data_IF_202048882375
#
_entry.id   IF_202048882375
#
_cell.length_a   1.000
_cell.length_b   1.000
_cell.length_c   1.000
_cell.angle_alpha   90.00
_cell.angle_beta   90.00
_cell.angle_gamma   90.00
#
_symmetry.space_group_name_H-M   'P 1'
#
loop_
_entity.id
_entity.type
_entity.pdbx_description
1 polymer ?
#
# COMPACT_ATOMS: atom_id res chain seq x y z
N UNK A 1 -32.72 -42.53 -18.91
CA UNK A 1 -31.43 -43.59 -18.44
C UNK A 1 -30.64 -43.23 -19.34
N UNK A 2 -30.13 -41.69 -19.32
CA UNK A 2 -28.59 -40.79 -19.48
C UNK A 2 -28.51 -40.08 -18.60
N UNK A 3 -27.26 -40.84 -17.99
CA UNK A 3 -26.27 -39.67 -16.42
C UNK A 3 -25.89 -38.87 -18.04
N UNK A 4 -25.88 -37.24 -17.60
CA UNK A 4 -24.55 -36.71 -17.83
C UNK A 4 -24.74 -36.32 -16.64
N UNK A 5 -23.99 -36.86 -15.53
CA UNK A 5 -23.34 -35.95 -14.40
C UNK A 5 -22.21 -35.27 -15.15
N UNK A 6 -22.73 -33.66 -15.36
CA UNK A 6 -21.41 -33.10 -15.02
C UNK A 6 -20.98 -31.97 -14.11
N UNK A 7 -19.80 -33.29 -13.55
CA UNK A 7 -18.91 -32.76 -12.55
C UNK A 7 -18.06 -31.72 -13.17
N UNK A 8 -18.50 -30.17 -13.15
CA UNK A 8 -17.61 -29.60 -13.64
C UNK A 8 -16.40 -29.41 -12.75
N UNK A 9 -14.76 -29.46 -12.86
CA UNK A 9 -14.09 -29.38 -12.34
C UNK A 9 -13.48 -27.90 -12.11
N UNK A 10 -13.62 -27.23 -11.41
CA UNK A 10 -12.83 -25.99 -11.11
C UNK A 10 -11.47 -26.02 -11.16
N UNK A 11 -10.52 -25.33 -12.05
CA UNK A 11 -8.99 -25.12 -11.87
C UNK A 11 -8.73 -24.95 -10.10
N UNK A 12 -7.68 -25.38 -10.12
CA UNK A 12 -6.90 -25.60 -8.24
C UNK A 12 -7.26 -23.83 -8.23
N UNK A 13 -8.01 -23.81 -7.07
CA UNK A 13 -8.02 -22.55 -6.22
C UNK A 13 -6.88 -22.32 -5.26
N UNK A 14 -5.63 -21.53 -5.48
CA UNK A 14 -4.64 -21.18 -4.35
C UNK A 14 -5.31 -20.76 -3.34
N UNK A 15 -5.26 -21.35 -1.69
CA UNK A 15 -5.56 -20.85 -0.62
C UNK A 15 -4.19 -20.27 -0.17
N UNK A 16 -4.01 -18.90 -0.09
CA UNK A 16 -3.22 -17.91 0.53
C UNK A 16 -3.51 -17.34 1.64
N UNK A 17 -2.32 -17.29 2.99
CA UNK A 17 -2.13 -16.50 3.56
C UNK A 17 -1.35 -15.65 4.03
N UNK A 18 -1.76 -14.21 4.26
CA UNK A 18 -0.29 -13.08 4.36
C UNK A 18 0.79 -13.54 3.62
N UNK A 19 0.00 -13.67 2.15
CA UNK A 19 1.19 -13.86 0.82
C UNK A 19 1.38 -14.96 0.55
N UNK A 20 1.54 -15.70 1.25
CA UNK A 20 2.07 -17.16 1.53
C UNK A 20 1.02 -18.27 0.85
N UNK A 21 1.24 -19.17 -0.21
CA UNK A 21 0.48 -19.70 -0.75
C UNK A 21 0.57 -21.01 -0.09
N UNK A 22 -0.38 -20.93 0.79
CA UNK A 22 -0.27 -22.43 1.59
C UNK A 22 -0.28 -23.73 0.94
N UNK A 23 -1.66 -23.81 0.07
CA UNK A 23 -1.95 -24.98 -0.40
C UNK A 23 -3.36 -24.86 -1.57
N UNK A 24 -3.23 -25.85 -2.37
CA UNK A 24 -3.89 -25.57 -3.50
C UNK A 24 -5.51 -26.27 -3.02
N UNK A 25 -6.70 -25.73 -3.30
CA UNK A 25 -8.01 -26.51 -3.25
C UNK A 25 -9.03 -26.50 -4.37
N UNK A 26 -9.27 -28.16 -4.16
CA UNK A 26 -10.05 -28.83 -5.40
C UNK A 26 -11.42 -28.85 -5.24
N UNK A 27 -12.04 -28.15 -5.98
CA UNK A 27 -13.54 -27.89 -5.47
C UNK A 27 -14.09 -29.01 -6.40
N UNK A 28 -15.63 -29.82 -6.03
CA UNK A 28 -16.22 -30.44 -6.56
C UNK A 28 -17.72 -29.53 -6.21
N UNK A 29 -18.01 -29.55 -7.56
CA UNK A 29 -19.83 -28.76 -7.75
C UNK A 29 -20.52 -29.97 -8.31
N UNK A 30 -21.30 -30.30 -7.20
CA UNK A 30 -22.68 -31.19 -7.68
C UNK A 30 -23.81 -30.29 -8.20
N UNK A 31 -24.41 -30.79 -9.56
CA UNK A 31 -25.71 -29.50 -9.51
C UNK A 31 -26.87 -29.74 -8.36
N UNK A 32 -27.61 -29.32 -7.61
CA UNK A 32 -28.31 -29.05 -6.64
C UNK A 32 -27.76 -29.26 -5.46
N UNK A 33 -26.75 -29.88 -5.17
CA UNK A 33 -25.48 -29.41 -3.56
C UNK A 33 -25.78 -28.35 -2.67
N UNK A 34 -26.30 -28.90 -1.63
CA UNK A 34 -25.97 -27.40 -0.79
C UNK A 34 -24.51 -26.81 -0.14
N UNK A 35 -23.96 -27.81 -0.08
CA UNK A 35 -22.71 -28.25 0.42
C UNK A 35 -21.64 -28.39 -0.30
N UNK A 36 -20.10 -27.74 -0.90
CA UNK A 36 -19.74 -28.05 -1.38
C UNK A 36 -18.29 -28.74 -1.49
N UNK A 37 -17.59 -30.30 -1.71
CA UNK A 37 -16.69 -31.07 -1.51
C UNK A 37 -15.41 -30.60 -2.04
N UNK A 38 -14.48 -30.58 -1.19
CA UNK A 38 -13.22 -30.27 -1.81
C UNK A 38 -12.13 -30.77 -1.38
N UNK A 39 -10.50 -30.96 -1.78
CA UNK A 39 -9.48 -31.59 -1.31
C UNK A 39 -8.21 -30.87 -1.23
N UNK A 40 -7.79 -30.46 -0.41
CA UNK A 40 -6.80 -29.97 -0.02
C UNK A 40 -5.28 -30.39 -0.66
N UNK A 41 -4.60 -30.03 -1.44
CA UNK A 41 -3.04 -30.29 -2.31
C UNK A 41 -1.99 -29.60 -1.46
N UNK A 42 -1.25 -30.21 -1.86
CA UNK A 42 0.05 -29.01 -1.45
C UNK A 42 0.51 -28.10 -2.68
N UNK A 43 0.74 -27.29 -3.04
CA UNK A 43 0.86 -26.52 -4.13
C UNK A 43 1.73 -27.01 -5.35
N UNK A 44 1.05 -26.83 -6.45
CA UNK A 44 1.56 -27.86 -7.56
C UNK A 44 1.71 -29.19 -7.67
N UNK A 45 0.58 -30.22 -6.74
CA UNK A 45 0.40 -31.37 -6.63
C UNK A 45 -0.96 -31.57 -7.53
N UNK A 46 -1.05 -32.18 -8.20
CA UNK A 46 -2.62 -32.52 -8.80
C UNK A 46 -3.17 -34.01 -8.48
N UNK A 47 -4.35 -34.18 -7.89
CA UNK A 47 -5.02 -35.24 -7.45
C UNK A 47 -4.88 -36.17 -8.72
N UNK A 48 -5.15 -37.22 -8.47
CA UNK A 48 -4.90 -38.56 -9.22
C UNK A 48 -5.98 -38.81 -10.14
N UNK A 49 -7.08 -38.58 -9.70
CA UNK A 49 -8.14 -38.22 -10.75
C UNK A 49 -8.49 -37.31 -11.89
N UNK A 50 -7.77 -36.25 -11.95
CA UNK A 50 -7.89 -34.84 -12.40
C UNK A 50 -8.03 -35.45 -14.30
N UNK A 51 -6.86 -36.38 -15.16
CA UNK A 51 -7.11 -37.04 -16.25
C UNK A 51 -7.33 -38.53 -15.80
N UNK A 52 -7.90 -39.06 -16.67
CA UNK A 52 -8.80 -40.93 -16.83
C UNK A 52 -7.48 -41.36 -17.78
N UNK A 53 -6.42 -41.14 -17.03
CA UNK A 53 -5.09 -41.46 -18.21
C UNK A 53 -4.23 -42.18 -17.28
N UNK A 54 -4.40 -43.79 -17.64
CA UNK A 54 -3.24 -44.41 -17.38
C UNK A 54 -2.05 -44.50 -17.67
N UNK A 55 -0.88 -43.90 -16.51
CA UNK A 55 0.29 -43.76 -16.88
C UNK A 55 1.10 -43.52 -16.02
N UNK A 56 1.57 -44.66 -15.31
CA UNK A 56 2.23 -44.73 -13.94
C UNK A 56 3.87 -43.19 -13.54
N UNK A 57 3.54 -42.50 -13.00
CA UNK A 57 4.65 -42.31 -11.66
C UNK A 57 3.85 -42.40 -10.14
N UNK A 58 4.76 -42.81 -9.38
CA UNK A 58 4.73 -43.41 -7.90
C UNK A 58 3.70 -42.51 -7.53
N UNK A 59 2.60 -43.49 -6.64
CA UNK A 59 1.83 -43.11 -5.62
C UNK A 59 2.09 -42.23 -4.72
N UNK A 60 1.27 -41.40 -4.88
CA UNK A 60 0.74 -39.90 -3.62
C UNK A 60 -0.68 -40.29 -2.89
N UNK A 61 -0.67 -41.52 -2.61
CA UNK A 61 -1.27 -41.72 -1.79
C UNK A 61 -1.04 -40.84 0.01
N UNK A 62 0.02 -40.28 -0.33
CA UNK A 62 0.63 -39.61 1.03
C UNK A 62 0.35 -38.07 0.80
N UNK A 63 -0.24 -37.55 -0.36
CA UNK A 63 -0.47 -36.42 -0.47
C UNK A 63 -2.08 -35.85 -0.14
N UNK A 64 -2.59 -36.81 0.77
CA UNK A 64 -2.98 -36.16 1.94
C UNK A 64 -3.22 -35.37 2.84
N UNK A 65 -3.44 -34.18 2.70
CA UNK A 65 -3.07 -32.53 3.81
C UNK A 65 -3.89 -33.66 4.95
N UNK A 66 -3.01 -33.26 5.96
CA UNK A 66 -3.57 -33.26 7.83
C UNK A 66 -5.04 -32.14 7.10
N UNK A 67 -6.23 -33.16 7.91
CA UNK A 67 -7.01 -31.80 7.87
C UNK A 67 -7.84 -31.85 9.46
N UNK A 68 -7.27 -32.39 10.67
CA UNK A 68 -7.83 -31.91 12.13
C UNK A 68 -8.06 -31.01 12.23
N UNK A 69 -7.36 -29.63 11.78
CA UNK A 69 -6.80 -28.51 12.23
C UNK A 69 -8.21 -27.57 11.83
N UNK A 70 -9.37 -28.48 10.41
CA UNK A 70 -10.85 -28.07 10.28
C UNK A 70 -11.65 -28.13 11.56
N UNK A 71 -12.37 -27.07 12.04
CA UNK A 71 -13.37 -26.72 12.61
C UNK A 71 -14.63 -27.11 12.22
N UNK A 72 -15.59 -27.93 11.42
CA UNK A 72 -17.27 -28.44 10.89
C UNK A 72 -17.62 -27.63 12.05
N UNK A 73 -17.41 -26.94 12.65
CA UNK A 73 -18.69 -26.73 13.67
C UNK A 73 -18.87 -25.44 13.07
N UNK A 74 -17.86 -24.68 12.85
CA UNK A 74 -17.91 -22.98 11.90
C UNK A 74 -17.72 -23.15 10.62
N UNK A 75 -18.19 -24.58 9.91
CA UNK A 75 -18.08 -24.44 8.32
C UNK A 75 -19.50 -23.61 7.88
N UNK A 76 -19.10 -22.59 6.31
CA UNK A 76 -20.31 -22.25 6.46
C UNK A 76 -21.36 -23.15 5.85
N UNK A 77 -22.75 -22.32 6.54
CA UNK A 77 -23.79 -22.79 5.41
C UNK A 77 -23.82 -22.38 4.41
N UNK A 78 -24.22 -23.01 3.20
CA UNK A 78 -24.72 -22.08 2.07
C UNK A 78 -26.01 -22.89 1.66
N UNK A 79 -26.77 -22.01 0.86
CA UNK A 79 -28.26 -22.32 0.40
C UNK A 79 -27.93 -22.64 -1.47
N UNK A 80 -28.86 -23.96 -1.27
CA UNK A 80 -29.01 -24.14 -2.70
C UNK A 80 -28.97 -23.02 -3.87
N UNK A 81 -29.74 -22.12 -3.25
CA UNK A 81 -30.18 -20.88 -4.01
C UNK A 81 -28.65 -19.75 -4.20
N UNK A 82 -27.62 -19.98 -3.13
CA UNK A 82 -26.42 -19.03 -3.28
C UNK A 82 -25.45 -19.63 -4.87
N UNK A 83 -24.91 -18.58 -5.40
CA UNK A 83 -24.24 -18.54 -6.59
C UNK A 83 -23.09 -19.39 -5.70
N UNK A 84 -22.62 -20.06 -6.84
CA UNK A 84 -21.57 -21.06 -6.86
C UNK A 84 -19.71 -20.26 -5.99
N UNK A 85 -19.90 -19.17 -7.06
CA UNK A 85 -18.57 -18.38 -6.73
C UNK A 85 -18.63 -17.72 -5.09
N UNK A 86 -19.77 -17.23 -4.91
CA UNK A 86 -20.04 -16.95 -3.33
C UNK A 86 -19.67 -18.19 -2.35
N UNK A 87 -20.29 -19.15 -2.84
CA UNK A 87 -20.36 -20.49 -1.77
C UNK A 87 -18.48 -20.81 -2.07
N UNK A 88 -17.99 -21.01 -2.76
CA UNK A 88 -16.91 -21.18 -3.19
C UNK A 88 -15.83 -19.92 -1.74
N UNK A 89 -15.88 -18.81 -2.01
CA UNK A 89 -15.20 -17.98 -1.38
C UNK A 89 -15.57 -17.75 0.17
N UNK A 90 -16.65 -18.61 0.44
CA UNK A 90 -17.22 -18.95 1.97
C UNK A 90 -16.36 -19.94 2.37
N UNK A 91 -16.14 -20.62 1.46
CA UNK A 91 -15.16 -22.54 2.19
C UNK A 91 -13.62 -21.78 2.36
N UNK A 92 -13.50 -20.79 0.85
CA UNK A 92 -11.90 -20.93 1.35
C UNK A 92 -11.46 -19.51 2.34
N UNK A 93 -12.59 -18.96 2.80
CA UNK A 93 -12.42 -18.16 3.79
C UNK A 93 -12.69 -18.98 5.25
N UNK A 94 -13.24 -19.81 5.46
CA UNK A 94 -12.99 -20.68 6.43
C UNK A 94 -12.36 -21.74 6.81
N UNK A 95 -11.45 -21.98 5.59
CA UNK A 95 -10.18 -22.68 5.13
C UNK A 95 -8.73 -22.19 6.02
N UNK A 96 -9.32 -20.81 4.73
CA UNK A 96 -7.62 -19.66 5.69
C UNK A 96 -8.56 -19.60 7.34
N UNK A 97 -9.22 -19.35 7.67
CA UNK A 97 -9.44 -18.95 9.07
C UNK A 97 -9.25 -20.30 10.54
N UNK A 98 -9.48 -21.47 9.77
CA UNK A 98 -9.40 -22.14 11.05
C UNK A 98 -7.71 -22.92 10.77
N UNK A 99 -6.85 -22.19 9.21
CA UNK A 99 -5.19 -22.86 9.61
C UNK A 99 -4.90 -21.72 10.14
N UNK A 100 -5.27 -20.21 10.60
CA UNK A 100 -4.74 -18.94 11.16
C UNK A 100 -5.16 -19.72 12.49
N UNK A 101 -6.23 -19.98 12.97
CA UNK A 101 -6.56 -20.59 14.54
C UNK A 101 -5.15 -21.45 15.00
N UNK A 102 -4.81 -22.28 13.83
CA UNK A 102 -4.44 -23.45 14.09
C UNK A 102 -2.64 -23.01 14.35
N UNK A 103 -2.19 -21.86 13.59
CA UNK A 103 -0.78 -21.63 13.57
C UNK A 103 -0.98 -21.01 15.04
N UNK A 104 -1.96 -19.92 15.41
CA UNK A 104 -2.12 -19.00 16.73
C UNK A 104 -1.87 -20.47 17.53
N UNK A 105 -2.47 -21.23 17.58
CA UNK A 105 -2.42 -22.34 18.88
C UNK A 105 -0.86 -22.94 19.18
N UNK A 106 -0.13 -22.91 17.92
CA UNK A 106 1.04 -23.44 17.44
C UNK A 106 2.38 -22.65 17.95
N UNK A 107 2.03 -21.48 17.17
CA UNK A 107 3.46 -20.37 17.31
C UNK A 107 4.47 -20.29 18.23
N UNK A 108 3.54 -20.22 19.45
CA UNK A 108 4.45 -19.80 20.48
C UNK A 108 5.88 -21.21 20.56
N UNK A 109 5.22 -22.53 20.52
CA UNK A 109 6.38 -23.40 20.50
C UNK A 109 7.09 -23.21 19.21
N UNK A 110 6.73 -23.12 17.79
CA UNK A 110 7.32 -23.17 17.04
C UNK A 110 8.22 -22.04 16.74
N UNK A 111 8.36 -20.14 17.10
CA UNK A 111 9.34 -19.39 17.70
C UNK A 111 9.97 -20.03 18.93
N UNK A 112 10.21 -20.66 20.21
CA UNK A 112 10.60 -21.04 20.67
C UNK A 112 11.87 -21.87 20.20
N UNK A 113 11.59 -22.92 19.16
CA UNK A 113 12.42 -24.09 18.86
C UNK A 113 13.59 -23.42 17.62
N UNK A 114 12.97 -21.84 17.16
CA UNK A 114 13.94 -21.36 15.99
C UNK A 114 14.57 -20.22 16.51
N UNK A 115 13.78 -19.36 16.94
CA UNK A 115 14.55 -17.90 17.86
C UNK A 115 13.76 -17.26 19.17
N UNK A 116 14.71 -17.42 20.32
CA UNK A 116 14.82 -16.82 21.40
C UNK A 116 13.97 -16.26 21.40
N UNK A 117 14.78 -14.81 20.67
CA UNK A 117 14.21 -13.52 20.79
C UNK A 117 13.50 -12.91 19.87
N UNK A 118 13.02 -13.55 18.32
CA UNK A 118 11.79 -13.77 18.06
C UNK A 118 10.55 -13.91 19.14
N UNK A 119 10.66 -15.13 19.87
CA UNK A 119 9.37 -15.78 20.45
C UNK A 119 9.38 -14.75 21.62
N UNK A 120 9.95 -14.26 22.38
CA UNK A 120 10.19 -13.20 23.36
C UNK A 120 9.43 -12.16 22.91
N UNK A 121 9.81 -11.28 22.21
CA UNK A 121 9.16 -10.38 21.13
C UNK A 121 7.75 -10.66 20.56
N UNK A 122 7.37 -12.01 20.21
CA UNK A 122 5.67 -12.40 20.17
C UNK A 122 4.87 -12.10 21.24
N UNK A 123 5.54 -13.10 22.05
CA UNK A 123 4.99 -13.35 23.87
C UNK A 123 4.80 -12.26 24.01
N UNK A 124 5.84 -11.67 24.05
CA UNK A 124 5.80 -9.86 25.10
C UNK A 124 4.83 -8.67 24.42
N UNK A 125 4.91 -8.65 23.16
CA UNK A 125 5.00 -7.32 22.38
C UNK A 125 3.59 -7.90 21.27
N UNK A 126 3.96 -8.80 20.25
CA UNK A 126 3.07 -8.85 18.83
C UNK A 126 1.67 -9.75 19.16
N UNK A 127 1.90 -10.34 20.20
CA UNK A 127 0.66 -11.26 20.73
C UNK A 127 -0.41 -10.03 21.36
N UNK A 128 -0.06 -8.99 22.19
CA UNK A 128 -0.64 -8.35 23.13
C UNK A 128 -1.41 -6.88 21.75
N UNK A 129 -0.91 -7.09 20.72
CA UNK A 129 -1.14 -5.64 19.55
C UNK A 129 -2.48 -6.50 19.55
N UNK A 130 -3.66 -5.39 19.27
CA UNK A 130 -4.65 -5.08 18.50
C UNK A 130 -5.54 -4.05 18.11
N UNK A 131 -5.68 -4.27 16.65
CA UNK A 131 -5.75 -3.23 15.85
C UNK A 131 -7.44 -3.50 16.31
N UNK A 132 -8.17 -2.25 14.82
CA UNK A 132 -8.93 -1.78 14.43
C UNK A 132 -10.16 -3.07 14.75
N UNK A 133 -11.32 -3.31 15.40
CA UNK A 133 -12.08 -4.07 14.98
C UNK A 133 -11.53 -5.26 15.36
N UNK A 134 -11.18 -5.42 16.54
CA UNK A 134 -10.31 -6.85 17.07
C UNK A 134 -9.29 -7.43 16.61
N UNK A 135 -8.94 -7.06 15.60
CA UNK A 135 -7.95 -7.65 14.60
C UNK A 135 -6.73 -7.50 15.61
N UNK A 136 -6.18 -9.28 15.33
CA UNK A 136 -4.58 -9.23 15.88
C UNK A 136 -3.73 -9.50 15.22
N UNK A 137 -2.07 -9.58 15.54
CA UNK A 137 -1.08 -10.28 14.64
C UNK A 137 -1.74 -11.45 14.58
N UNK A 138 -2.04 -11.68 13.14
CA UNK A 138 -2.06 -13.16 12.01
C UNK A 138 -0.24 -13.63 11.85
N UNK A 139 -0.35 -14.90 12.42
CA UNK A 139 0.69 -15.91 12.24
C UNK A 139 0.63 -17.03 11.06
N UNK A 140 1.01 -17.03 10.48
CA UNK A 140 1.65 -18.18 9.47
C UNK A 140 2.70 -18.81 9.49
N UNK A 141 2.63 -20.56 9.35
CA UNK A 141 4.05 -20.87 9.13
C UNK A 141 3.71 -21.98 7.97
N UNK A 142 4.94 -22.66 7.23
CA UNK A 142 4.81 -23.60 6.23
C UNK A 142 6.05 -24.62 6.03
N UNK A 143 6.11 -25.37 7.12
CA UNK A 143 6.94 -26.52 6.68
C UNK A 143 7.21 -27.37 5.47
N UNK A 144 8.25 -27.13 4.90
CA UNK A 144 8.97 -27.62 3.98
C UNK A 144 10.39 -28.55 4.41
N UNK A 145 10.80 -29.46 3.25
CA UNK A 145 12.13 -30.20 3.85
C UNK A 145 13.55 -29.78 4.48
N UNK A 146 13.22 -28.61 3.65
CA UNK A 146 14.76 -28.17 3.86
C UNK A 146 15.03 -26.83 4.62
N UNK A 147 13.38 -25.76 4.61
CA UNK A 147 13.36 -25.23 5.59
C UNK A 147 11.40 -24.38 6.01
N UNK A 148 11.44 -23.59 6.85
CA UNK A 148 10.38 -23.15 7.23
C UNK A 148 10.16 -21.73 6.76
N UNK A 149 8.99 -21.61 6.06
CA UNK A 149 8.37 -20.20 6.15
C UNK A 149 7.39 -19.63 7.19
N UNK A 150 8.00 -18.76 7.79
CA UNK A 150 7.38 -17.88 8.45
C UNK A 150 6.92 -16.39 8.30
N UNK A 151 5.56 -15.98 8.28
CA UNK A 151 5.06 -14.90 7.85
C UNK A 151 3.89 -14.00 8.59
N UNK A 152 4.37 -13.14 9.17
CA UNK A 152 3.71 -12.26 9.54
C UNK A 152 2.98 -10.75 9.40
N UNK A 153 1.85 -10.69 9.40
CA UNK A 153 1.03 -9.51 9.28
C UNK A 153 0.39 -8.80 11.13
N UNK A 154 0.87 -7.75 11.06
CA UNK A 154 1.65 -7.30 12.13
C UNK A 154 0.54 -5.85 11.92
N UNK A 155 -0.65 -5.17 12.82
CA UNK A 155 -1.79 -4.36 12.54
C UNK A 155 -0.91 -2.87 12.99
N UNK A 156 -0.98 -2.31 12.26
CA UNK A 156 0.29 -0.96 12.45
C UNK A 156 -1.08 0.24 12.97
N UNK A 157 -0.51 1.34 13.24
CA UNK A 157 -1.44 2.45 13.33
C UNK A 157 -2.96 2.41 14.28
N UNK A 158 -2.38 1.28 14.75
CA UNK A 158 -3.48 0.91 16.15
C UNK A 158 -4.28 2.33 16.63
N UNK A 159 -3.43 3.07 17.13
CA UNK A 159 -4.06 4.86 18.10
C UNK A 159 -4.38 5.58 17.03
N UNK A 160 -4.40 5.39 15.76
CA UNK A 160 -4.04 6.69 14.59
C UNK A 160 -4.91 6.37 13.41
N UNK A 161 -5.63 5.31 13.57
CA UNK A 161 -6.60 4.60 12.55
C UNK A 161 -7.65 5.73 12.48
N UNK A 162 -8.13 6.29 12.91
CA UNK A 162 -9.39 7.39 12.36
C UNK A 162 -8.70 8.28 11.94
N UNK A 163 -7.89 9.05 12.39
CA UNK A 163 -6.95 10.40 12.14
C UNK A 163 -6.52 10.15 10.98
N UNK A 164 -5.93 9.18 10.09
CA UNK A 164 -5.53 8.34 8.76
C UNK A 164 -6.39 8.71 8.17
N UNK A 165 -7.36 7.68 8.33
CA UNK A 165 -8.50 7.45 7.42
C UNK A 165 -8.86 9.22 7.14
N UNK A 166 -9.23 9.72 8.30
CA UNK A 166 -10.25 11.63 7.79
C UNK A 166 -8.57 12.17 6.99
N UNK A 167 -7.35 11.91 6.95
CA UNK A 167 -6.16 12.57 6.33
C UNK A 167 -6.64 11.76 5.00
N UNK A 168 -6.60 10.58 5.07
CA UNK A 168 -6.59 10.14 3.37
C UNK A 168 -7.96 10.25 2.46
N UNK A 169 -9.53 10.71 3.62
CA UNK A 169 -10.12 11.21 3.02
C UNK A 169 -9.92 12.44 2.29
N UNK A 170 -9.55 13.59 3.08
CA UNK A 170 -9.12 14.77 2.90
C UNK A 170 -8.21 14.82 1.52
N UNK A 171 -7.27 14.02 1.11
CA UNK A 171 -6.43 13.30 0.10
C UNK A 171 -7.32 12.92 -1.31
N UNK A 172 -8.02 12.50 -0.58
CA UNK A 172 -8.74 12.01 -1.74
C UNK A 172 -9.98 13.58 -2.24
N UNK A 173 -10.42 13.81 -1.30
CA UNK A 173 -11.02 14.99 -1.63
C UNK A 173 -10.76 16.13 -2.65
N UNK A 174 -9.39 16.35 -1.84
CA UNK A 174 -8.51 17.19 -2.45
C UNK A 174 -8.09 17.23 -4.31
N UNK A 175 -7.33 15.62 -4.10
CA UNK A 175 -6.70 14.84 -4.71
C UNK A 175 -7.66 14.91 -6.72
N UNK A 176 -8.92 14.48 -6.28
CA UNK A 176 -10.14 14.61 -7.23
C UNK A 176 -10.52 15.69 -7.55
N UNK A 177 -10.97 16.61 -6.84
CA UNK A 177 -11.08 18.08 -7.38
C UNK A 177 -10.18 19.02 -7.43
N UNK A 178 -8.71 18.93 -7.26
CA UNK A 178 -7.79 19.39 -8.37
C UNK A 178 -7.18 18.46 -9.78
N UNK A 179 -7.62 17.34 -9.57
CA UNK A 179 -7.60 16.42 -10.94
C UNK A 179 -8.71 16.73 -12.01
N UNK A 180 -10.02 17.26 -11.70
CA UNK A 180 -10.80 17.33 -11.84
C UNK A 180 -11.86 16.24 -11.99
N UNK A 181 -12.01 15.02 -11.23
CA UNK A 181 -12.78 14.43 -11.14
C UNK A 181 -14.05 14.19 -10.44
N UNK A 182 -14.79 13.71 -11.17
CA UNK A 182 -16.24 13.90 -10.99
C UNK A 182 -16.33 13.55 -9.03
N UNK A 183 -16.92 13.97 -8.31
CA UNK A 183 -17.54 13.88 -6.87
C UNK A 183 -17.53 12.33 -6.70
N UNK A 184 -19.00 12.12 -7.88
CA UNK A 184 -19.45 10.44 -8.03
C UNK A 184 -18.24 9.55 -7.64
N UNK A 185 -16.88 9.78 -8.27
CA UNK A 185 -15.82 8.89 -8.16
C UNK A 185 -14.85 8.84 -6.94
N UNK A 186 -15.14 9.82 -6.15
CA UNK A 186 -14.24 9.79 -4.79
C UNK A 186 -15.16 8.58 -3.58
N UNK A 187 -14.95 7.32 -3.57
CA UNK A 187 -15.46 6.48 -2.60
C UNK A 187 -14.91 7.20 -1.05
N UNK A 188 -16.17 6.86 -0.48
CA UNK A 188 -16.08 7.68 0.83
C UNK A 188 -15.48 6.27 1.63
N UNK A 189 -14.57 6.42 2.63
CA UNK A 189 -13.71 5.46 3.55
C UNK A 189 -14.80 5.13 4.69
N UNK A 190 -14.69 3.82 5.02
CA UNK A 190 -15.18 3.16 6.58
C UNK A 190 -14.40 3.33 7.23
N UNK A 191 -13.15 2.80 6.76
CA UNK A 191 -12.06 2.20 7.82
C UNK A 191 -10.91 1.84 6.80
N UNK A 192 -9.78 2.39 7.69
CA UNK A 192 -8.62 1.91 6.44
C UNK A 192 -7.40 1.21 7.14
N UNK A 193 -6.78 0.11 7.26
CA UNK A 193 -6.21 -0.96 7.62
C UNK A 193 -4.92 -0.92 7.08
N UNK A 194 -3.71 -0.58 8.16
CA UNK A 194 -2.30 -1.09 7.82
C UNK A 194 -1.87 -2.16 8.94
N UNK A 195 -0.95 -2.83 7.84
CA UNK A 195 -0.18 -3.78 8.14
C UNK A 195 1.03 -4.20 7.84
N UNK A 196 2.29 -4.37 8.21
CA UNK A 196 3.45 -4.94 8.41
C UNK A 196 3.00 -6.18 8.04
N UNK A 197 3.46 -6.62 6.70
CA UNK A 197 3.79 -7.83 6.13
C UNK A 197 5.06 -8.71 6.05
N UNK A 198 5.60 -8.71 7.15
CA UNK A 198 7.23 -10.30 6.74
C UNK A 198 7.00 -11.34 7.12
N UNK A 199 7.76 -11.81 5.51
CA UNK A 199 8.25 -13.54 5.74
C UNK A 199 9.43 -13.72 5.74
N UNK A 200 9.86 -14.33 6.72
CA UNK A 200 11.11 -15.11 6.76
C UNK A 200 10.94 -16.21 6.58
N UNK A 201 12.09 -16.61 5.92
CA UNK A 201 12.88 -17.89 5.79
C UNK A 201 14.04 -18.63 6.28
N UNK A 202 13.51 -19.71 7.64
CA UNK A 202 14.16 -20.10 8.45
C UNK A 202 14.74 -21.49 7.64
N UNK A 203 16.05 -21.40 7.63
CA UNK A 203 16.92 -22.71 7.45
C UNK A 203 16.64 -24.12 8.82
N UNK A 204 16.31 -25.16 8.71
CA UNK A 204 15.44 -25.72 9.22
C UNK A 204 16.99 -26.72 10.06
N UNK A 205 18.30 -26.58 9.06
CA UNK A 205 19.45 -27.28 9.48
C UNK A 205 20.75 -26.35 10.78
N UNK A 206 20.52 -25.09 10.42
CA UNK A 206 21.29 -24.17 10.92
C UNK A 206 20.41 -23.70 12.08
N UNK A 207 18.94 -23.55 11.95
CA UNK A 207 18.08 -22.20 12.78
C UNK A 207 18.58 -20.79 11.93
N UNK A 208 19.16 -20.36 11.08
CA UNK A 208 19.28 -19.12 10.51
C UNK A 208 18.13 -18.88 9.83
N UNK A 209 17.71 -17.37 9.96
CA UNK A 209 16.33 -16.93 9.92
C UNK A 209 17.22 -15.40 8.84
N UNK A 210 16.24 -15.60 7.66
CA UNK A 210 16.11 -14.30 6.71
C UNK A 210 15.31 -13.98 6.53
N UNK A 211 15.36 -12.65 6.24
CA UNK A 211 13.83 -12.10 5.81
C UNK A 211 13.70 -11.98 4.13
N UNK A 212 12.40 -12.83 3.87
CA UNK A 212 12.56 -12.88 2.03
C UNK A 212 11.64 -11.75 1.69
N UNK A 213 11.24 -11.07 2.23
CA UNK A 213 9.82 -9.89 2.00
C UNK A 213 9.46 -9.55 3.03
N UNK A 214 9.46 -8.03 3.14
CA UNK A 214 8.83 -6.61 3.91
C UNK A 214 8.19 -5.79 3.55
N UNK A 215 7.03 -5.66 3.20
CA UNK A 215 6.05 -4.73 3.11
C UNK A 215 5.03 -4.32 3.74
N UNK A 216 4.38 -3.17 3.50
CA UNK A 216 3.26 -2.32 3.88
C UNK A 216 2.48 -2.70 3.59
N UNK A 217 1.37 -2.94 3.50
CA UNK A 217 -0.56 -3.56 2.87
C UNK A 217 -0.85 -2.29 3.81
N UNK A 218 -1.91 -1.56 2.69
CA UNK A 218 -3.29 -0.72 2.82
C UNK A 218 -3.99 -1.74 2.51
N UNK A 219 -5.64 -1.31 2.91
CA UNK A 219 -6.66 -1.90 2.90
C UNK A 219 -7.62 -0.93 3.68
N UNK A 220 -8.04 0.28 2.25
CA UNK A 220 -8.97 0.76 2.28
C UNK A 220 -10.07 -0.10 2.48
N UNK A 221 -11.91 0.24 3.40
CA UNK A 221 -12.90 -0.18 3.15
C UNK A 221 -14.02 0.71 2.96
N UNK A 222 -15.15 0.71 1.95
CA UNK A 222 -15.93 1.42 1.49
C UNK A 222 -17.56 1.01 2.48
N UNK A 223 -17.75 2.44 2.75
CA UNK A 223 -19.02 1.99 2.67
C UNK A 223 -20.36 1.64 2.41
N UNK A 224 -19.83 1.85 0.77
CA UNK A 224 -21.08 0.97 -0.29
C UNK A 224 -20.25 1.25 -1.23
N UNK A 225 -20.69 0.15 -2.57
CA UNK A 225 -19.91 0.08 -3.77
C UNK A 225 -20.47 0.94 -4.63
N UNK A 226 -20.05 1.91 -4.68
CA UNK A 226 -20.57 3.12 -5.50
C UNK A 226 -19.22 2.79 -7.21
N UNK A 227 -20.33 2.89 -7.94
CA UNK A 227 -19.54 2.83 -9.61
C UNK A 227 -18.82 3.94 -9.55
N UNK A 228 -17.64 4.00 -9.45
CA UNK A 228 -16.56 4.77 -9.39
C UNK A 228 -15.32 4.19 -9.14
N UNK A 229 -14.14 5.08 -8.89
CA UNK A 229 -12.53 4.55 -9.05
C UNK A 229 -12.46 3.53 -7.49
N UNK A 230 -11.94 2.56 -7.44
CA UNK A 230 -11.76 2.05 -6.04
C UNK A 230 -11.08 2.46 -5.26
N UNK A 231 -10.56 2.86 -3.91
CA UNK A 231 -9.99 3.06 -2.97
C UNK A 231 -8.75 2.88 -3.58
N UNK A 232 -8.43 1.33 -3.50
CA UNK A 232 -7.14 0.58 -3.69
C UNK A 232 -6.66 1.47 -4.95
N UNK A 233 -7.64 1.80 -6.17
CA UNK A 233 -6.61 2.53 -6.93
C UNK A 233 -6.26 4.04 -6.53
N UNK A 234 -7.12 4.89 -6.16
CA UNK A 234 -6.80 5.85 -5.54
C UNK A 234 -5.77 6.02 -4.61
N UNK A 235 -5.55 5.11 -3.65
CA UNK A 235 -4.56 5.15 -2.75
C UNK A 235 -3.01 4.75 -3.81
N UNK A 236 -3.38 3.67 -4.46
CA UNK A 236 -1.74 3.43 -5.42
C UNK A 236 -1.86 4.37 -6.19
N UNK A 237 -2.49 5.93 -6.73
CA UNK A 237 -2.40 7.20 -7.45
C UNK A 237 -1.56 8.07 -6.45
N UNK A 238 -1.99 8.12 -5.12
CA UNK A 238 -1.70 9.35 -4.13
C UNK A 238 -1.05 9.28 -3.39
N UNK A 239 -0.93 7.99 -3.08
CA UNK A 239 0.05 7.48 -1.58
C UNK A 239 1.13 6.67 -2.45
N UNK A 240 2.13 7.18 -2.09
CA UNK A 240 3.69 6.30 -2.24
C UNK A 240 4.29 5.77 -1.23
N UNK A 241 4.65 4.44 -1.17
CA UNK A 241 5.49 3.94 0.39
C UNK A 241 6.75 3.90 0.17
N UNK A 242 7.52 4.35 -0.53
CA UNK A 242 8.90 4.15 -0.84
C UNK A 242 9.32 4.45 -0.09
N UNK A 243 11.11 3.66 0.68
CA UNK A 243 12.12 4.00 1.28
C UNK A 243 10.99 3.83 2.72
N UNK A 244 10.06 3.30 3.16
CA UNK A 244 10.21 3.08 4.84
C UNK A 244 11.30 2.01 5.12
N UNK A 245 11.46 2.15 6.49
CA UNK A 245 12.46 1.26 7.60
C UNK A 245 12.02 0.18 6.96
N UNK A 246 12.85 -0.70 6.82
CA UNK A 246 12.77 -1.83 6.91
C UNK A 246 13.54 -2.42 8.36
N UNK A 247 12.91 -3.57 8.41
CA UNK A 247 13.21 -4.73 9.61
C UNK A 247 14.36 -5.39 9.69
N UNK A 248 14.54 -5.42 8.10
CA UNK A 248 16.26 -6.31 7.58
C UNK A 248 17.11 -5.66 7.98
N UNK A 249 18.36 -6.15 7.35
CA UNK A 249 19.42 -5.74 8.41
C UNK A 249 19.71 -4.18 8.12
N UNK A 250 19.17 -3.19 7.39
CA UNK A 250 18.97 -1.66 7.50
C UNK A 250 18.82 -1.00 9.05
N UNK A 251 17.73 -1.80 9.65
CA UNK A 251 17.17 -1.09 10.89
C UNK A 251 18.51 -1.51 11.85
N UNK A 252 18.65 -2.23 12.15
CA UNK A 252 19.98 -2.94 13.15
C UNK A 252 21.00 -1.91 12.56
N UNK A 253 21.37 -2.02 11.48
CA UNK A 253 22.54 -0.66 11.06
C UNK A 253 22.12 0.61 11.56
N UNK A 254 20.83 1.00 11.49
CA UNK A 254 20.49 2.50 11.54
C UNK A 254 20.32 2.79 13.42
N UNK A 255 19.97 1.56 13.98
CA UNK A 255 20.16 1.69 15.75
C UNK A 255 21.68 1.21 16.03
N UNK A 256 22.92 0.72 15.19
CA UNK A 256 24.21 0.73 15.43
C UNK A 256 23.83 -0.26 16.69
N UNK A 257 22.84 -1.58 16.88
CA UNK A 257 22.65 -2.33 18.12
C UNK A 257 22.62 -3.15 17.85
N UNK A 258 22.88 -4.21 18.15
CA UNK A 258 22.61 -6.07 17.94
C UNK A 258 21.43 -6.33 18.69
N UNK A 259 20.89 -5.71 19.31
CA UNK A 259 19.75 -5.75 20.25
C UNK A 259 18.22 -5.34 20.03
N UNK A 260 18.17 -4.85 18.86
CA UNK A 260 16.94 -4.44 18.24
C UNK A 260 15.84 -5.08 17.98
N UNK A 261 14.70 -4.87 18.39
CA UNK A 261 13.57 -5.92 18.23
C UNK A 261 12.40 -5.50 17.83
N UNK A 262 11.21 -6.24 17.43
CA UNK A 262 9.98 -5.80 16.98
C UNK A 262 9.55 -4.46 17.55
N UNK A 263 10.06 -4.43 18.87
CA UNK A 263 9.12 -3.32 19.66
C UNK A 263 9.87 -2.25 20.08
N UNK A 264 11.26 -2.49 19.33
CA UNK A 264 12.00 -1.20 18.69
C UNK A 264 11.24 -0.42 17.58
N UNK A 265 11.26 -1.72 16.65
CA UNK A 265 11.05 -1.51 14.91
C UNK A 265 10.12 -1.00 14.99
N UNK A 266 8.77 -1.05 15.24
CA UNK A 266 7.10 -0.94 14.66
C UNK A 266 6.93 0.69 14.95
N UNK A 267 7.19 1.05 16.67
CA UNK A 267 7.25 2.78 16.87
C UNK A 267 7.56 3.33 15.07
N UNK A 268 8.99 2.74 15.33
CA UNK A 268 9.73 3.69 13.90
C UNK A 268 9.50 3.52 12.83
N UNK A 269 8.78 2.50 12.37
CA UNK A 269 7.99 2.61 10.83
C UNK A 269 6.60 3.08 11.11
N UNK A 270 5.89 3.04 12.63
CA UNK A 270 4.47 3.67 12.08
C UNK A 270 4.84 5.11 12.35
N UNK A 271 5.74 5.87 12.69
CA UNK A 271 6.02 6.92 12.52
C UNK A 271 6.81 7.60 11.02
N UNK A 272 7.50 6.94 10.55
CA UNK A 272 8.08 7.25 9.37
C UNK A 272 6.54 7.08 8.17
N UNK A 273 5.85 6.15 8.75
CA UNK A 273 4.73 6.10 7.74
C UNK A 273 3.49 7.26 7.53
N UNK A 274 3.11 7.64 9.09
CA UNK A 274 2.69 8.75 9.59
C UNK A 274 3.11 10.20 8.64
N UNK A 275 4.42 10.01 8.74
CA UNK A 275 5.03 11.52 7.80
C UNK A 275 4.82 11.14 6.49
N UNK A 276 4.59 9.89 5.73
CA UNK A 276 4.58 9.38 4.57
C UNK A 276 3.34 10.08 4.45
N UNK A 277 2.33 9.47 5.13
CA UNK A 277 0.90 9.77 4.78
C UNK A 277 0.49 11.21 4.51
N UNK A 278 1.24 11.64 5.41
CA UNK A 278 0.69 13.72 5.99
C UNK A 278 1.36 14.39 4.63
N UNK A 279 2.55 13.99 3.86
CA UNK A 279 3.07 14.63 2.82
C UNK A 279 2.11 15.04 1.63
N UNK A 280 1.62 13.47 0.95
CA UNK A 280 0.16 13.83 -0.29
C UNK A 280 -0.74 14.85 0.19
N UNK A 281 -0.84 15.04 1.45
CA UNK A 281 -2.03 16.08 2.14
C UNK A 281 -1.60 17.56 2.19
N UNK A 282 -0.30 17.27 2.62
CA UNK A 282 0.74 19.17 2.44
C UNK A 282 1.05 19.74 0.83
N UNK A 283 1.09 18.76 -0.04
CA UNK A 283 1.22 19.07 -1.26
C UNK A 283 -0.08 19.59 -2.06
N UNK A 284 -1.16 18.35 -1.46
CA UNK A 284 -2.78 18.89 -2.19
C UNK A 284 -3.57 20.43 -1.67
N UNK A 285 -3.32 20.40 -0.80
CA UNK A 285 -3.27 21.76 0.38
C UNK A 285 -2.65 22.98 -0.52
N UNK A 286 -1.30 22.87 -0.52
CA UNK A 286 -0.39 24.05 -1.63
C UNK A 286 -0.65 24.27 -2.48
N UNK A 287 -1.79 23.01 -3.30
CA UNK A 287 -2.16 23.13 -5.05
C UNK A 287 -3.57 23.69 -4.78
N UNK A 288 -4.16 23.59 -3.78
CA UNK A 288 -5.43 24.33 -3.86
C UNK A 288 -5.01 25.93 -3.07
N UNK A 289 -4.25 26.07 -2.63
CA UNK A 289 -3.93 27.86 -2.50
C UNK A 289 -3.58 28.69 -3.64
N UNK A 290 -2.66 27.63 -4.05
CA UNK A 290 -2.03 28.15 -5.76
C UNK A 290 -3.07 28.26 -6.48
N UNK A 291 -4.07 27.36 -6.58
CA UNK A 291 -5.20 27.25 -7.67
C UNK A 291 -6.62 28.42 -7.74
N UNK A 292 -6.20 28.78 -6.62
CA UNK A 292 -7.30 30.53 -6.22
C UNK A 292 -6.93 31.50 -6.87
N UNK A 293 -5.17 31.27 -7.48
CA UNK A 293 -4.87 32.50 -7.85
C UNK A 293 -4.20 32.22 -9.86
N UNK A 294 -3.82 30.55 -9.64
CA UNK A 294 -3.31 30.80 -11.24
C UNK A 294 -4.22 29.35 -11.99
N UNK A 295 -5.62 29.48 -11.40
CA UNK A 295 -7.20 28.61 -11.92
C UNK A 295 -6.68 26.95 -11.15
N UNK A 296 -7.07 26.22 -11.91
CA UNK A 296 -7.00 24.63 -11.63
C UNK A 296 -5.85 23.93 -12.56
N UNK A 297 -5.06 23.55 -11.79
CA UNK A 297 -3.94 22.77 -12.12
C UNK A 297 -4.35 21.78 -13.91
N UNK A 298 -3.21 21.87 -14.62
CA UNK A 298 -3.56 21.02 -15.98
C UNK A 298 -3.27 19.39 -15.68
N UNK A 299 -2.12 19.80 -15.00
CA UNK A 299 -1.96 18.16 -14.55
C UNK A 299 -1.30 17.63 -13.17
N UNK A 300 -1.24 17.06 -12.47
CA UNK A 300 -0.92 16.47 -11.26
C UNK A 300 -0.56 15.10 -11.10
N UNK A 301 0.70 14.79 -10.78
CA UNK A 301 1.84 13.80 -10.39
C UNK A 301 2.21 13.39 -8.83
N UNK A 302 1.10 12.24 -8.36
CA UNK A 302 1.75 12.54 -6.84
C UNK A 302 2.63 11.47 -7.17
N UNK A 303 3.29 10.63 -7.84
CA UNK A 303 4.27 9.58 -7.69
C UNK A 303 5.83 9.65 -8.73
N UNK A 304 6.36 10.81 -9.55
CA UNK A 304 7.33 10.77 -10.20
C UNK A 304 8.65 10.38 -9.45
N UNK A 305 9.21 9.43 -9.77
CA UNK A 305 10.33 8.72 -9.50
C UNK A 305 11.43 9.27 -10.36
N UNK A 306 12.70 9.21 -10.28
CA UNK A 306 13.27 8.84 -11.13
C UNK A 306 14.01 8.08 -11.22
N UNK A 307 13.87 7.08 -11.98
CA UNK A 307 14.10 5.85 -12.22
C UNK A 307 15.32 5.12 -12.96
N UNK A 308 15.98 6.89 -12.89
CA UNK A 308 17.43 6.36 -12.99
C UNK A 308 18.31 5.82 -12.07
N UNK A 309 17.64 6.61 -11.30
CA UNK A 309 18.39 6.48 -9.49
C UNK A 309 17.86 5.59 -8.98
N UNK A 310 17.91 4.17 -8.34
CA UNK A 310 17.70 3.38 -7.11
C UNK A 310 17.62 4.76 -5.86
N UNK A 311 16.58 4.23 -5.51
CA UNK A 311 15.94 5.00 -4.10
C UNK A 311 16.28 6.42 -4.20
N UNK A 312 15.30 6.69 -5.59
CA UNK A 312 15.00 8.29 -5.92
C UNK A 312 13.92 8.49 -5.14
N UNK A 313 13.87 9.59 -4.19
CA UNK A 313 12.66 9.85 -3.59
C UNK A 313 11.78 10.72 -4.49
N UNK A 314 10.72 10.09 -4.24
CA UNK A 314 9.68 10.75 -4.64
C UNK A 314 9.02 12.04 -4.95
N UNK A 315 8.67 12.45 -5.99
CA UNK A 315 8.67 13.96 -6.32
C UNK A 315 7.15 14.24 -6.83
N UNK A 316 6.34 14.72 -6.12
CA UNK A 316 5.40 15.14 -6.54
C UNK A 316 5.05 16.25 -7.19
N UNK A 317 4.50 16.47 -8.62
CA UNK A 317 4.45 17.13 -9.65
C UNK A 317 3.11 17.62 -10.08
N UNK A 318 3.04 19.11 -9.59
CA UNK A 318 1.93 19.67 -10.51
C UNK A 318 2.23 20.60 -11.63
N UNK A 319 1.58 20.89 -12.70
CA UNK A 319 1.60 22.07 -13.82
C UNK A 319 0.37 22.68 -13.51
N UNK A 320 0.58 23.87 -14.08
CA UNK A 320 -0.58 25.17 -13.97
C UNK A 320 -0.30 25.73 -15.39
N UNK A 321 -0.96 26.22 -16.15
CA UNK A 321 -0.89 26.65 -17.29
C UNK A 321 -2.03 27.83 -17.16
N UNK A 322 -2.23 29.12 -17.48
CA UNK A 322 -2.86 30.25 -18.06
C UNK A 322 -2.18 31.18 -18.72
N UNK A 323 -2.80 32.14 -19.23
CA UNK A 323 -2.69 33.73 -19.77
C UNK A 323 -3.24 34.55 -18.58
N UNK A 324 -2.32 35.39 -18.57
CA UNK A 324 -2.99 36.73 -17.48
C UNK A 324 -3.38 38.01 -18.24
N UNK A 325 -4.28 38.21 -17.68
CA UNK A 325 -5.56 39.38 -17.83
C UNK A 325 -4.16 40.36 -18.33
N UNK A 326 -4.54 40.72 -19.74
CA UNK A 326 -4.04 42.13 -20.45
C UNK A 326 -2.74 41.45 -20.82
N UNK A 327 -2.21 40.71 -20.93
CA UNK A 327 -1.27 39.92 -21.67
C UNK A 327 -1.22 39.00 -23.19
N UNK A 328 -0.46 39.08 -23.99
CA UNK A 328 -0.44 37.55 -24.95
C UNK A 328 0.50 36.69 -24.54
N UNK A 329 0.73 36.80 -22.75
CA UNK A 329 1.67 35.45 -22.80
C UNK A 329 1.09 34.25 -21.97
N UNK A 330 1.48 33.32 -22.49
CA UNK A 330 1.48 32.16 -21.51
C UNK A 330 2.42 31.93 -20.80
N UNK A 331 2.09 31.57 -19.70
CA UNK A 331 2.21 31.10 -18.49
C UNK A 331 2.49 29.69 -17.96
N UNK A 332 3.15 29.10 -17.68
CA UNK A 332 3.33 27.21 -16.96
C UNK A 332 4.32 27.32 -15.95
N UNK A 333 3.29 27.42 -15.01
CA UNK A 333 4.34 27.33 -13.34
C UNK A 333 4.16 25.20 -13.15
N UNK A 334 5.81 24.88 -12.70
CA UNK A 334 5.71 23.94 -12.88
C UNK A 334 6.41 23.67 -11.07
N UNK A 335 5.24 23.24 -10.20
CA UNK A 335 5.67 22.76 -8.86
C UNK A 335 6.22 21.27 -8.89
N UNK A 336 7.59 21.36 -8.18
CA UNK A 336 8.30 20.05 -7.53
C UNK A 336 8.09 19.85 -6.21
N UNK A 337 7.80 19.14 -5.73
CA UNK A 337 7.34 18.90 -4.32
C UNK A 337 8.15 17.57 -3.80
N UNK A 338 8.76 17.70 -3.05
CA UNK A 338 9.48 16.33 -2.28
C UNK A 338 8.94 15.77 -0.93
N UNK A 339 8.68 16.60 -0.25
CA UNK A 339 8.21 16.42 0.94
C UNK A 339 7.81 17.50 2.01
N UNK A 340 7.65 17.11 2.61
CA UNK A 340 7.36 18.59 4.03
C UNK A 340 7.43 19.17 4.60
N UNK A 341 9.04 18.92 4.64
CA UNK A 341 9.90 19.48 5.47
C UNK A 341 10.85 20.41 4.44
N UNK A 342 10.81 20.67 3.15
CA UNK A 342 11.95 21.30 1.98
C UNK A 342 11.03 22.13 1.07
N UNK A 343 11.46 22.71 1.11
CA UNK A 343 10.86 24.52 0.12
C UNK A 343 10.74 23.69 -1.41
N UNK A 344 9.53 23.53 -1.76
CA UNK A 344 8.84 22.72 -3.31
C UNK A 344 10.09 23.68 -4.31
N UNK A 345 10.80 23.08 -5.15
CA UNK A 345 11.03 23.22 -6.26
C UNK A 345 10.09 24.09 -6.91
N UNK A 346 10.07 25.09 -7.80
CA UNK A 346 9.02 25.73 -8.34
C UNK A 346 9.45 26.98 -9.67
N UNK A 347 9.14 26.49 -11.05
CA UNK A 347 9.61 26.67 -12.38
C UNK A 347 8.75 27.24 -13.17
N UNK A 348 9.30 28.82 -13.25
CA UNK A 348 8.15 29.56 -14.18
C UNK A 348 8.65 29.39 -15.57
N UNK A 349 7.77 29.54 -16.79
CA UNK A 349 7.92 29.41 -18.10
C UNK A 349 7.41 30.72 -18.81
N UNK A 350 7.69 31.81 -19.45
CA UNK A 350 6.59 32.67 -20.05
C UNK A 350 6.88 32.59 -21.43
N UNK A 351 5.98 32.36 -21.99
CA UNK A 351 5.96 32.52 -23.50
C UNK A 351 5.25 33.37 -24.76
N UNK A 352 5.90 34.45 -24.99
CA UNK A 352 4.90 35.38 -25.76
C UNK A 352 5.30 35.10 -27.11
N UNK A 353 3.80 35.31 -27.60
CA UNK A 353 3.86 34.93 -29.05
C UNK A 353 4.21 36.84 -30.31
N UNK A 354 5.57 36.55 -30.87
CA UNK A 354 5.95 37.84 -31.56
C UNK A 354 5.44 38.10 -32.37
N UNK A 355 5.35 39.38 -33.19
CA UNK A 355 4.82 40.12 -34.45
C UNK A 355 5.21 39.63 -35.62
N UNK A 356 6.05 38.62 -35.70
CA UNK A 356 6.12 37.80 -36.68
C UNK A 356 5.56 36.18 -36.85
N UNK A 357 4.70 35.75 -37.90
CA UNK A 357 4.79 34.41 -37.52
C UNK A 357 5.82 33.02 -37.62
N UNK A 358 6.09 32.14 -36.32
CA UNK A 358 6.79 31.59 -36.24
C UNK A 358 8.07 31.92 -34.99
N UNK A 359 7.90 33.42 -34.31
CA UNK A 359 9.03 33.58 -33.29
C UNK A 359 8.50 33.58 -31.90
N UNK A 360 8.02 32.51 -31.52
CA UNK A 360 7.72 32.83 -29.51
C UNK A 360 9.32 33.16 -29.18
N UNK A 361 9.19 34.08 -28.24
CA UNK A 361 9.98 34.48 -27.25
C UNK A 361 9.56 33.75 -25.92
N UNK A 362 10.52 32.89 -25.12
CA UNK A 362 10.16 31.86 -24.01
C UNK A 362 11.22 32.11 -23.55
N UNK A 363 11.42 32.38 -22.41
CA UNK A 363 11.53 32.71 -20.94
C UNK A 363 11.34 31.94 -19.70
N UNK A 364 12.69 31.59 -19.06
CA UNK A 364 12.51 30.84 -17.83
C UNK A 364 13.05 30.96 -16.72
N UNK A 365 12.36 31.04 -15.47
CA UNK A 365 13.39 30.98 -14.04
C UNK A 365 12.38 30.36 -13.02
N UNK A 366 13.05 30.46 -11.98
CA UNK A 366 13.09 29.55 -10.99
C UNK A 366 12.27 30.75 -9.84
N UNK A 367 11.12 30.37 -8.87
CA UNK A 367 10.97 31.09 -7.79
C UNK A 367 11.96 31.30 -6.83
N UNK A 368 12.06 32.32 -6.17
CA UNK A 368 13.29 32.94 -4.98
C UNK A 368 12.05 32.66 -3.70
N UNK A 369 12.31 31.90 -2.73
CA UNK A 369 11.46 32.20 -1.52
C UNK A 369 12.00 33.32 -0.34
N UNK A 370 11.44 34.02 -0.02
CA UNK A 370 11.43 35.13 1.63
C UNK A 370 13.18 34.35 2.13
N UNK A 371 14.10 35.18 2.84
CA UNK A 371 14.99 35.03 2.88
C UNK A 371 14.94 34.29 4.80
N UNK A 372 13.53 34.70 5.04
CA UNK A 372 13.21 34.03 6.77
C UNK A 372 12.79 32.66 6.42
N UNK A 373 12.50 32.25 5.16
CA UNK A 373 11.69 30.42 5.41
C UNK A 373 13.44 29.75 5.24
N UNK A 374 14.30 30.74 4.12
CA UNK A 374 15.57 29.88 4.02
C UNK A 374 16.30 29.61 5.65
N UNK A 375 16.09 30.72 6.42
CA UNK A 375 16.78 30.54 7.72
C UNK A 375 15.80 29.57 8.44
N UNK A 376 14.63 29.53 8.68
CA UNK A 376 13.71 29.01 9.52
C UNK A 376 14.34 27.18 9.35
N UNK A 377 14.35 26.89 7.99
CA UNK A 377 14.88 25.49 7.54
C UNK A 377 16.78 25.46 8.18
N UNK A 378 17.23 26.62 8.43
CA UNK A 378 19.05 26.18 8.59
C UNK A 378 19.16 25.91 10.26
N UNK A 379 17.76 26.43 10.83
CA UNK A 379 18.17 26.60 12.28
C UNK A 379 17.98 25.04 12.88
N UNK A 380 16.55 24.12 12.82
CA UNK A 380 16.18 22.94 13.10
C UNK A 380 16.65 21.80 12.66
N UNK A 381 18.07 21.72 12.14
CA UNK A 381 18.57 20.95 12.00
C UNK A 381 18.35 19.27 12.89
N UNK A 382 18.05 18.99 13.77
CA UNK A 382 17.92 18.10 14.72
C UNK A 382 16.95 17.65 14.07
N UNK A 383 15.06 18.14 13.98
CA UNK A 383 13.56 17.35 14.18
C UNK A 383 13.03 18.59 13.16
N UNK A 384 13.19 18.73 11.43
CA UNK A 384 12.49 19.75 11.39
C UNK A 384 10.76 19.52 11.37
N UNK A 385 10.08 20.16 11.86
CA UNK A 385 8.34 20.68 11.89
C UNK A 385 8.06 20.53 10.54
N UNK A 386 7.04 19.92 10.40
CA UNK A 386 6.35 20.49 8.90
C UNK A 386 6.21 21.90 8.60
N UNK A 387 6.32 22.38 7.25
CA UNK A 387 6.93 23.56 7.00
C UNK A 387 5.53 24.10 7.13
N UNK A 388 4.99 25.43 7.86
CA UNK A 388 3.41 25.70 7.71
C UNK A 388 2.52 25.83 6.27
N UNK A 389 1.63 24.88 5.88
CA UNK A 389 1.15 25.37 4.31
C UNK A 389 0.73 26.22 3.86
N UNK A 390 0.02 27.50 4.81
CA UNK A 390 -0.35 28.43 4.63
C UNK A 390 0.28 29.59 4.15
N UNK A 391 1.61 29.45 5.01
CA UNK A 391 3.16 30.57 5.03
C UNK A 391 3.69 29.98 3.59
N UNK A 392 3.77 29.00 2.83
CA UNK A 392 4.63 28.10 2.16
C UNK A 392 3.73 28.45 1.00
N UNK A 393 2.28 28.76 1.16
CA UNK A 393 1.11 28.52 -0.22
C UNK A 393 1.48 30.22 -0.34
N UNK A 394 1.03 31.20 0.38
CA UNK A 394 1.66 32.42 0.00
C UNK A 394 3.11 33.02 -0.42
N UNK A 395 4.00 32.11 0.17
CA UNK A 395 5.13 32.68 -0.62
C UNK A 395 5.84 31.89 -1.70
N UNK A 396 4.84 31.13 -1.99
CA UNK A 396 5.66 30.28 -3.37
C UNK A 396 4.38 31.31 -4.09
N UNK A 397 3.06 31.74 -4.28
CA UNK A 397 2.21 32.53 -4.89
C UNK A 397 3.13 33.98 -5.20
N UNK A 398 3.87 34.58 -3.86
CA UNK A 398 4.03 35.60 -4.01
C UNK A 398 5.70 35.73 -5.10
N UNK A 399 6.48 34.64 -4.99
CA UNK A 399 7.76 34.00 -5.58
C UNK A 399 7.12 34.24 -6.90
N UNK A 400 6.25 33.26 -7.54
CA UNK A 400 5.23 33.29 -8.58
C UNK A 400 5.07 34.39 -9.20
N UNK A 401 4.85 35.31 -8.93
CA UNK A 401 3.83 36.30 -9.27
C UNK A 401 5.39 37.76 -9.80
N UNK A 402 6.58 37.65 -8.96
CA UNK A 402 7.49 38.21 -8.87
C UNK A 402 8.02 37.67 -10.34
N UNK A 403 8.46 36.15 -10.02
CA UNK A 403 9.09 36.03 -11.43
C UNK A 403 8.30 36.05 -12.58
N UNK A 404 6.74 35.84 -12.86
CA UNK A 404 6.27 36.39 -13.66
C UNK A 404 6.29 37.60 -14.52
N UNK A 405 6.55 38.66 -13.29
CA UNK A 405 6.68 40.19 -13.61
C UNK A 405 8.09 40.40 -14.38
N UNK A 406 9.28 39.80 -13.40
CA UNK A 406 10.15 39.68 -14.09
C UNK A 406 10.63 39.34 -15.89
N UNK A 407 10.21 38.17 -16.05
CA UNK A 407 9.85 37.23 -16.96
C UNK A 407 9.14 37.72 -18.11
N UNK A 408 8.08 38.48 -17.98
CA UNK A 408 7.47 39.19 -18.66
C UNK A 408 8.56 40.33 -19.42
N UNK A 409 8.66 41.39 -18.37
CA UNK A 409 9.82 42.03 -18.34
C UNK A 409 11.14 42.07 -19.69
N UNK A 410 11.34 40.80 -19.42
CA UNK A 410 12.40 40.10 -20.43
C UNK A 410 12.26 39.86 -21.94
N UNK A 411 10.78 39.73 -21.71
CA UNK A 411 9.92 39.13 -23.24
C UNK A 411 9.85 40.35 -24.00
N UNK A 412 9.18 41.69 -23.53
CA UNK A 412 9.45 42.97 -24.21
C UNK A 412 10.30 43.34 -25.05
#
# INVERSE_FOLDING_TARGET
MNSEDVSSYKNPIPIKAITLHLFDVYIYVEADAPSLDFVLCYPNSVPEDADGGSGGVSSDRDAVMDYSWLNDSTMPQSDAGDPVDLRIERLIQWIQRSYLDKCADEISGILQSINNKLSFDYDSYLSTLCGAGGRRVEVVYRSLPDYLHLGFSIPLLQSQGEKVCESLESIFALYSKLSRMTAAQTPPLSQVDFSLIILFKVNNDSNNMDVVKEEVAIKAHQTSPLAGMSPAELLSRTIALDNLPLYSHQFYQMLQRDSACMMDFIPVLEEALINKLQEPLHFLQLLEHMSLLCGMPVDINMKSSDDRVPNSAVTRIAMFSFVPPDTNANVTITVHHRNSYTLPNVDVCVAVAGSAPKKTKEARGQIKYPNRMDQEMKTDANFPAAIDVTALSEATVLGCMDTIATLLNSCK
#
